data_IF_421325026165
#
_entry.id   IF_421325026165
#
_cell.length_a   1.000
_cell.length_b   1.000
_cell.length_c   1.000
_cell.angle_alpha   90.00
_cell.angle_beta   90.00
_cell.angle_gamma   90.00
#
_symmetry.space_group_name_H-M   'P 1'
#
loop_
_entity.id
_entity.type
_entity.pdbx_description
1 polymer ?
#
# COMPACT_ATOMS: atom_id res chain seq x y z
N UNK A 1 -5.74 2.51 -4.58
CA UNK A 1 -5.52 3.04 -4.08
C UNK A 1 -6.97 3.06 -3.31
N UNK A 2 -8.16 3.55 -4.55
CA UNK A 2 -9.73 2.93 -3.88
C UNK A 2 -9.56 2.04 -3.32
N UNK A 3 -9.34 0.60 -3.61
CA UNK A 3 -9.81 -0.47 -2.80
C UNK A 3 -9.21 -0.36 -1.06
N UNK A 4 -8.42 0.41 -1.31
CA UNK A 4 -7.87 0.63 0.30
C UNK A 4 -8.35 1.36 0.99
N UNK A 5 -9.14 2.85 0.34
CA UNK A 5 -9.79 3.04 0.96
C UNK A 5 -11.12 2.76 1.64
N UNK A 6 -11.64 2.15 0.17
CA UNK A 6 -13.08 1.70 0.86
C UNK A 6 -13.09 0.40 1.82
N UNK A 7 -12.40 -0.43 2.19
CA UNK A 7 -12.05 -1.72 2.74
C UNK A 7 -12.06 -0.23 4.47
N UNK A 8 -11.31 0.77 4.56
CA UNK A 8 -10.70 0.97 5.61
C UNK A 8 -12.07 1.78 5.92
N UNK A 9 -13.31 2.47 5.26
CA UNK A 9 -14.26 3.59 5.02
C UNK A 9 -15.20 2.55 5.51
N UNK A 10 -15.26 1.40 5.22
CA UNK A 10 -16.47 -0.07 5.87
C UNK A 10 -16.11 -0.14 6.98
N UNK A 11 -14.96 -0.43 7.75
CA UNK A 11 -14.40 -0.58 9.17
C UNK A 11 -14.65 0.62 9.68
N UNK A 12 -14.05 1.97 9.53
CA UNK A 12 -15.10 2.80 10.41
C UNK A 12 -16.12 2.69 10.41
N UNK A 13 -16.92 2.74 9.35
CA UNK A 13 -18.72 3.07 9.81
C UNK A 13 -19.14 1.62 10.87
N UNK A 14 -18.87 0.46 10.28
CA UNK A 14 -18.93 -1.04 11.34
C UNK A 14 -18.89 -0.03 12.64
N UNK A 15 -17.55 0.17 12.58
CA UNK A 15 -17.19 0.22 13.93
C UNK A 15 -17.84 1.33 14.71
N UNK A 16 -17.91 2.45 14.39
CA UNK A 16 -19.53 3.46 14.51
C UNK A 16 -20.58 3.21 15.11
N UNK A 17 -21.30 2.41 14.27
CA UNK A 17 -22.47 1.24 14.64
C UNK A 17 -22.31 0.53 15.32
N UNK A 18 -20.86 -0.09 16.03
CA UNK A 18 -21.04 -0.49 16.95
C UNK A 18 -21.43 -2.34 16.70
N UNK A 19 -20.76 -2.27 15.04
CA UNK A 19 -21.37 -3.77 14.54
C UNK A 19 -20.14 -4.50 13.95
N UNK A 20 -20.44 -6.13 14.37
CA UNK A 20 -19.24 -6.87 14.17
C UNK A 20 -18.77 -7.11 12.51
N UNK A 21 -17.72 -7.13 12.26
CA UNK A 21 -17.48 -7.30 10.87
C UNK A 21 -16.56 -8.18 10.17
N UNK A 22 -17.14 -9.16 9.62
CA UNK A 22 -16.75 -10.38 9.05
C UNK A 22 -15.89 -10.30 7.88
N UNK A 23 -14.25 -10.45 7.29
CA UNK A 23 -13.98 -10.31 6.33
C UNK A 23 -12.96 -11.53 6.09
N UNK A 24 -13.15 -12.16 4.68
CA UNK A 24 -12.15 -13.15 4.31
C UNK A 24 -11.77 -12.26 3.00
N UNK A 25 -9.83 -12.44 2.79
CA UNK A 25 -9.38 -12.10 2.12
C UNK A 25 -8.60 -13.74 1.16
N UNK A 26 -9.19 -13.81 0.18
CA UNK A 26 -9.26 -14.53 -0.63
C UNK A 26 -8.19 -14.68 -2.14
N UNK A 27 -7.17 -15.69 -1.90
CA UNK A 27 -6.60 -14.95 -2.89
C UNK A 27 -6.37 -16.15 -4.11
N UNK A 28 -6.40 -16.18 -5.32
CA UNK A 28 -6.37 -17.46 -6.10
C UNK A 28 -5.07 -18.05 -6.46
N UNK A 29 -4.68 -19.36 -6.57
CA UNK A 29 -4.04 -20.36 -6.44
C UNK A 29 -3.45 -20.26 -8.55
N UNK A 30 -2.47 -19.23 -8.76
CA UNK A 30 -1.71 -19.24 -9.96
C UNK A 30 -2.84 -18.60 -10.90
N UNK A 31 -3.60 -17.26 -10.39
CA UNK A 31 -4.64 -16.77 -11.10
C UNK A 31 -4.48 -16.52 -12.80
N UNK A 32 -3.49 -16.33 -13.29
CA UNK A 32 -2.99 -16.00 -14.50
C UNK A 32 -2.90 -17.07 -14.96
N UNK A 33 -2.04 -18.13 -14.29
CA UNK A 33 -1.77 -19.09 -15.53
C UNK A 33 -3.14 -20.11 -15.92
N UNK A 34 -4.00 -19.98 -14.66
CA UNK A 34 -4.95 -21.17 -14.94
C UNK A 34 -6.05 -20.68 -15.55
N UNK A 35 -6.01 -19.42 -16.32
CA UNK A 35 -7.21 -18.87 -16.98
C UNK A 35 -7.30 -19.70 -18.13
N UNK A 36 -8.68 -20.70 -18.59
CA UNK A 36 -8.61 -21.22 -19.69
C UNK A 36 -9.03 -19.89 -21.04
N UNK A 37 -8.56 -19.97 -21.96
CA UNK A 37 -8.54 -19.10 -23.08
C UNK A 37 -10.28 -19.44 -23.66
N UNK A 38 -10.31 -20.56 -23.82
CA UNK A 38 -11.85 -20.20 -24.44
C UNK A 38 -12.81 -19.67 -23.31
N UNK A 39 -13.02 -19.31 -22.09
CA UNK A 39 -13.26 -18.16 -21.24
C UNK A 39 -13.43 -17.06 -21.54
N UNK A 40 -11.67 -16.82 -21.55
CA UNK A 40 -11.35 -15.38 -22.41
C UNK A 40 -11.93 -15.45 -23.60
N UNK A 41 -11.77 -15.85 -24.60
CA UNK A 41 -12.80 -15.58 -25.80
C UNK A 41 -14.40 -15.45 -25.64
N UNK A 42 -15.27 -16.00 -24.75
CA UNK A 42 -16.51 -16.05 -24.41
C UNK A 42 -16.60 -14.30 -23.42
N UNK A 43 -15.68 -14.26 -22.76
CA UNK A 43 -15.85 -12.91 -22.09
C UNK A 43 -15.52 -11.60 -23.18
N UNK A 44 -15.01 -12.15 -23.82
CA UNK A 44 -14.60 -10.52 -24.85
C UNK A 44 -15.66 -10.74 -25.84
N UNK A 45 -16.31 -11.80 -26.10
CA UNK A 45 -17.80 -11.85 -26.90
C UNK A 45 -18.84 -10.83 -25.87
N UNK A 46 -18.98 -11.76 -24.85
CA UNK A 46 -20.17 -11.15 -23.98
C UNK A 46 -19.66 -9.27 -23.75
N UNK A 47 -18.63 -9.03 -23.79
CA UNK A 47 -18.40 -7.63 -23.44
C UNK A 47 -18.32 -6.69 -25.06
N UNK A 48 -18.96 -7.34 -26.20
CA UNK A 48 -19.60 -6.73 -27.37
C UNK A 48 -18.17 -6.25 -28.00
N UNK A 49 -16.69 -6.64 -27.54
CA UNK A 49 -15.21 -6.87 -28.28
C UNK A 49 -15.60 -7.37 -29.54
N UNK A 50 -14.99 -6.21 -30.46
CA UNK A 50 -15.32 -6.08 -32.34
C UNK A 50 -14.38 -7.44 -32.58
N UNK A 51 -15.21 -8.63 -33.25
CA UNK A 51 -14.34 -9.78 -33.74
C UNK A 51 -12.83 -9.55 -33.93
N UNK A 52 -12.89 -8.49 -34.88
CA UNK A 52 -11.21 -8.10 -35.68
C UNK A 52 -10.51 -7.96 -34.23
N UNK A 53 -10.67 -7.48 -33.33
CA UNK A 53 -10.07 -7.57 -31.85
C UNK A 53 -9.56 -9.09 -31.20
N UNK A 54 -11.00 -9.34 -31.05
CA UNK A 54 -10.90 -10.66 -30.98
C UNK A 54 -9.47 -11.95 -31.27
N UNK A 55 -10.13 -11.24 -32.95
CA UNK A 55 -8.53 -12.62 -33.93
C UNK A 55 -7.05 -12.02 -33.45
N UNK A 56 -7.22 -10.55 -33.25
CA UNK A 56 -5.87 -9.94 -32.90
C UNK A 56 -5.34 -10.40 -31.46
N UNK A 57 -5.96 -10.79 -30.62
CA UNK A 57 -5.42 -11.19 -29.18
C UNK A 57 -5.69 -12.24 -29.78
N UNK A 58 -6.50 -13.79 -29.99
CA UNK A 58 -6.34 -15.10 -30.08
C UNK A 58 -4.77 -14.93 -30.98
N UNK A 59 -4.32 -14.77 -32.19
CA UNK A 59 -3.50 -14.64 -32.98
C UNK A 59 -2.17 -14.55 -31.84
N UNK A 60 -2.23 -13.73 -30.95
CA UNK A 60 -0.93 -13.23 -29.88
C UNK A 60 -1.25 -14.79 -28.91
N UNK A 61 -1.85 -15.18 -28.93
CA UNK A 61 -1.66 -16.91 -28.07
C UNK A 61 -1.64 -17.71 -28.85
N UNK A 62 -2.02 -17.93 -30.42
CA UNK A 62 -1.85 -18.66 -31.09
C UNK A 62 -0.25 -19.54 -30.70
N UNK A 63 -0.14 -20.60 -31.05
CA UNK A 63 1.47 -21.42 -31.56
C UNK A 63 2.49 -20.86 -30.29
N UNK A 64 2.01 -20.18 -29.07
CA UNK A 64 3.18 -20.36 -27.90
C UNK A 64 3.42 -21.23 -27.16
N UNK A 65 5.07 -21.26 -27.50
CA UNK A 65 5.79 -22.15 -26.54
C UNK A 65 6.52 -21.31 -25.57
N UNK A 66 7.17 -22.12 -25.18
CA UNK A 66 8.57 -21.99 -23.80
C UNK A 66 9.03 -22.18 -23.39
N UNK A 67 10.59 -22.15 -23.02
CA UNK A 67 11.56 -22.97 -22.38
C UNK A 67 11.97 -22.73 -21.05
N UNK A 68 12.22 -23.91 -20.42
CA UNK A 68 12.53 -23.30 -18.60
C UNK A 68 14.34 -23.43 -18.58
N UNK A 69 15.14 -22.12 -18.34
CA UNK A 69 16.32 -22.62 -17.99
C UNK A 69 16.56 -22.05 -16.86
N UNK A 70 17.52 -23.34 -16.59
CA UNK A 70 17.80 -23.81 -14.67
C UNK A 70 19.55 -23.34 -15.06
N UNK A 71 20.40 -23.59 -13.94
CA UNK A 71 21.36 -23.76 -13.64
C UNK A 71 22.34 -25.14 -14.29
N UNK A 72 21.54 -25.91 -14.53
CA UNK A 72 21.87 -27.00 -15.63
C UNK A 72 21.79 -27.16 -17.05
N UNK A 73 21.18 -26.11 -17.98
CA UNK A 73 20.84 -25.72 -18.60
C UNK A 73 19.64 -25.46 -19.17
N UNK A 74 18.81 -25.07 -20.35
CA UNK A 74 17.72 -25.10 -20.68
C UNK A 74 16.48 -26.33 -21.63
N UNK A 75 15.92 -26.07 -21.03
CA UNK A 75 14.98 -26.94 -21.75
C UNK A 75 14.26 -27.11 -23.20
N UNK A 76 13.96 -28.36 -23.46
CA UNK A 76 13.22 -28.37 -24.91
C UNK A 76 12.07 -27.36 -25.10
N UNK A 77 11.85 -26.61 -26.06
CA UNK A 77 10.46 -25.97 -25.99
C UNK A 77 9.05 -26.67 -25.70
N UNK A 78 8.15 -26.50 -25.16
CA UNK A 78 6.87 -26.98 -25.40
C UNK A 78 5.41 -25.67 -24.91
N UNK A 79 4.63 -26.38 -25.58
CA UNK A 79 3.74 -25.26 -26.28
C UNK A 79 2.63 -25.10 -24.41
N UNK A 80 2.72 -23.72 -24.34
CA UNK A 80 1.66 -23.21 -23.66
C UNK A 80 0.28 -23.25 -24.19
N UNK A 81 -0.81 -24.02 -23.58
CA UNK A 81 -2.03 -23.66 -23.93
C UNK A 81 -3.63 -22.81 -22.99
N UNK A 82 -2.61 -23.34 -22.02
CA UNK A 82 -3.73 -22.14 -21.25
C UNK A 82 -3.41 -21.08 -20.25
N UNK A 83 -3.94 -20.32 -19.66
CA UNK A 83 -3.39 -19.13 -18.88
C UNK A 83 -2.90 -17.75 -19.86
N UNK A 84 -2.80 -16.16 -19.13
CA UNK A 84 -2.42 -15.37 -19.71
C UNK A 84 -0.79 -14.82 -20.19
N UNK A 85 -0.21 -14.34 -20.63
CA UNK A 85 0.98 -13.62 -20.76
C UNK A 85 1.17 -12.65 -19.75
N UNK A 86 2.26 -13.33 -18.83
CA UNK A 86 2.97 -12.28 -17.75
C UNK A 86 3.80 -11.73 -18.21
N UNK A 87 3.68 -10.10 -17.46
CA UNK A 87 4.31 -9.26 -18.57
C UNK A 87 3.46 -8.74 -19.36
N UNK A 88 2.86 -9.10 -19.99
CA UNK A 88 1.84 -8.32 -21.22
C UNK A 88 0.83 -7.29 -20.38
N UNK A 89 0.96 -5.96 -20.81
CA UNK A 89 0.13 -5.03 -20.92
C UNK A 89 -1.61 -4.64 -20.44
N UNK A 90 -1.68 -6.10 -21.66
CA UNK A 90 -3.02 -6.35 -21.47
C UNK A 90 -3.46 -7.49 -21.04
N UNK A 91 -2.55 -8.88 -19.87
CA UNK A 91 -3.53 -9.42 -19.46
C UNK A 91 -4.06 -9.09 -18.15
N UNK A 92 -3.61 -8.09 -17.32
CA UNK A 92 -4.14 -7.38 -15.93
C UNK A 92 -5.72 -7.18 -16.60
N UNK A 93 -5.93 -6.60 -17.76
CA UNK A 93 -7.47 -6.23 -18.53
C UNK A 93 -8.22 -7.21 -18.57
N UNK A 94 -7.67 -8.29 -19.61
CA UNK A 94 -8.22 -9.59 -20.11
C UNK A 94 -8.35 -10.21 -18.35
N UNK A 95 -7.28 -10.25 -17.48
CA UNK A 95 -7.88 -11.52 -16.20
C UNK A 95 -8.88 -10.28 -15.50
N UNK A 96 -8.96 -9.17 -15.44
CA UNK A 96 -10.22 -8.51 -14.77
C UNK A 96 -11.60 -8.81 -15.55
N UNK A 97 -11.53 -8.44 -16.86
CA UNK A 97 -12.41 -8.72 -17.75
C UNK A 97 -13.65 -9.92 -17.27
N UNK A 98 -12.79 -10.99 -17.75
CA UNK A 98 -12.87 -12.70 -17.04
C UNK A 98 -13.67 -13.00 -15.94
N UNK A 99 -13.23 -12.00 -14.62
CA UNK A 99 -13.44 -12.13 -13.36
C UNK A 99 -14.74 -11.70 -13.24
N UNK A 100 -14.65 -10.15 -14.04
CA UNK A 100 -15.95 -9.53 -14.16
C UNK A 100 -17.40 -10.42 -14.78
N UNK A 101 -16.66 -11.13 -15.92
CA UNK A 101 -18.06 -12.29 -16.26
C UNK A 101 -18.52 -13.28 -15.81
N UNK A 102 -17.61 -13.82 -14.99
CA UNK A 102 -18.03 -15.01 -14.27
C UNK A 102 -18.39 -14.63 -13.16
N UNK A 103 -18.54 -13.81 -12.35
CA UNK A 103 -18.77 -13.31 -10.93
C UNK A 103 -20.00 -12.45 -11.01
N UNK A 104 -20.58 -11.83 -12.61
CA UNK A 104 -21.40 -11.07 -12.61
C UNK A 104 -22.74 -11.32 -12.47
N UNK A 105 -23.12 -12.87 -11.63
CA UNK A 105 -24.64 -13.02 -11.17
C UNK A 105 -24.62 -13.18 -9.87
N UNK A 106 -23.08 -12.85 -8.92
CA UNK A 106 -22.49 -13.20 -7.56
C UNK A 106 -22.39 -12.27 -7.17
N UNK A 107 -21.68 -11.01 -7.92
CA UNK A 107 -21.27 -9.91 -7.26
C UNK A 107 -22.76 -9.19 -6.40
N UNK A 108 -22.32 -8.97 -5.20
CA UNK A 108 -23.10 -8.20 -4.56
C UNK A 108 -23.23 -6.72 -4.33
N UNK A 109 -23.86 -5.71 -4.65
CA UNK A 109 -23.52 -4.43 -4.19
C UNK A 109 -22.42 -4.27 -3.86
N UNK A 110 -21.28 -3.26 -3.76
CA UNK A 110 -19.99 -3.30 -2.68
C UNK A 110 -20.84 -2.11 -1.37
N UNK A 111 -20.52 -2.12 -0.05
CA UNK A 111 -19.02 -2.91 -0.14
C UNK A 111 -19.57 -4.57 0.34
N UNK A 112 -19.96 -5.24 -0.10
CA UNK A 112 -20.19 -7.05 0.34
C UNK A 112 -19.12 -7.62 -0.07
N UNK A 113 -18.98 -7.15 -1.75
CA UNK A 113 -17.33 -7.97 -1.95
C UNK A 113 -16.98 -6.56 -2.88
N UNK A 114 -15.32 -7.16 -2.66
CA UNK A 114 -14.25 -6.37 -3.40
C UNK A 114 -13.88 -6.66 -4.34
N UNK A 115 -13.35 -6.58 -5.27
CA UNK A 115 -12.46 -7.44 -6.28
C UNK A 115 -11.44 -6.41 -6.95
N UNK A 116 -10.25 -6.66 -6.61
CA UNK A 116 -8.70 -5.86 -7.33
C UNK A 116 -7.69 -6.58 -7.87
N UNK A 117 -7.73 -7.38 -9.46
CA UNK A 117 -6.89 -8.16 -9.90
C UNK A 117 -7.66 -9.60 -9.11
N UNK A 118 -6.67 -9.87 -8.72
CA UNK A 118 -7.01 -11.44 -8.07
C UNK A 118 -6.72 -11.36 -6.66
N UNK A 119 -7.34 -10.53 -6.19
CA UNK A 119 -7.26 -9.78 -4.55
C UNK A 119 -8.72 -9.83 -4.13
N UNK A 120 -9.58 -10.93 -3.90
CA UNK A 120 -11.38 -10.51 -3.47
C UNK A 120 -11.08 -10.91 -2.00
N UNK A 121 -11.95 -9.93 -1.56
CA UNK A 121 -12.38 -9.41 -0.25
C UNK A 121 -13.85 -9.75 -0.48
N UNK A 122 -14.59 -10.69 0.44
CA UNK A 122 -15.93 -10.40 0.70
C UNK A 122 -16.24 -10.68 2.10
N UNK A 123 -16.90 -9.51 2.83
CA UNK A 123 -17.55 -8.78 3.77
C UNK A 123 -18.77 -9.35 4.51
N UNK A 124 -18.99 -10.09 5.48
CA UNK A 124 -20.65 -10.43 6.29
C UNK A 124 -20.42 -9.96 7.53
N UNK A 125 -21.69 -10.12 7.89
CA UNK A 125 -22.59 -9.40 9.56
C UNK A 125 -22.43 -10.38 10.58
N UNK A 126 -21.79 -11.83 10.08
CA UNK A 126 -21.67 -13.15 10.97
C UNK A 126 -20.62 -14.08 9.78
N UNK A 127 -20.34 -15.02 10.50
CA UNK A 127 -19.31 -16.39 10.19
C UNK A 127 -20.31 -16.82 9.03
N UNK A 128 -21.87 -17.48 9.77
CA UNK A 128 -22.25 -18.68 9.07
C UNK A 128 -22.96 -17.71 7.38
N UNK A 129 -23.05 -16.41 7.15
CA UNK A 129 -23.27 -15.44 5.94
C UNK A 129 -21.92 -15.50 5.16
N UNK A 130 -21.09 -15.02 5.92
CA UNK A 130 -19.32 -15.18 5.12
C UNK A 130 -19.41 -16.66 4.53
N UNK A 131 -19.20 -17.66 5.39
CA UNK A 131 -19.65 -18.75 4.67
C UNK A 131 -20.11 -19.53 3.34
N UNK A 132 -21.62 -19.05 3.61
CA UNK A 132 -22.67 -18.97 2.78
C UNK A 132 -22.10 -18.37 1.20
N UNK A 133 -21.51 -17.11 1.66
CA UNK A 133 -21.22 -16.21 0.39
C UNK A 133 -19.62 -17.09 -0.24
N UNK A 134 -18.69 -17.27 0.86
CA UNK A 134 -17.49 -17.73 0.23
C UNK A 134 -17.35 -19.37 -0.68
N UNK A 135 -18.96 -19.90 -0.46
CA UNK A 135 -19.09 -21.21 -0.73
C UNK A 135 -19.88 -21.09 -2.23
N UNK A 136 -20.56 -19.92 -2.64
CA UNK A 136 -20.91 -18.88 -3.71
C UNK A 136 -19.98 -18.83 -4.52
N UNK A 137 -19.07 -18.08 -4.03
CA UNK A 137 -17.82 -17.53 -4.93
C UNK A 137 -16.96 -18.76 -5.35
N UNK A 138 -16.79 -20.05 -4.34
CA UNK A 138 -15.92 -20.98 -4.72
C UNK A 138 -16.50 -21.54 -5.67
N UNK A 139 -18.01 -22.25 -5.52
CA UNK A 139 -18.77 -22.76 -6.84
C UNK A 139 -18.04 -22.32 -8.06
N UNK A 140 -18.76 -20.80 -7.91
CA UNK A 140 -18.24 -19.92 -9.31
C UNK A 140 -17.26 -20.24 -10.02
N UNK A 141 -16.38 -19.68 -9.44
CA UNK A 141 -14.57 -19.55 -10.00
C UNK A 141 -14.26 -21.24 -10.09
N UNK A 142 -14.58 -21.88 -9.34
CA UNK A 142 -14.05 -23.41 -9.47
C UNK A 142 -13.97 -24.18 -10.47
N UNK A 143 -16.50 -23.55 -10.82
CA UNK A 143 -16.81 -24.24 -12.13
C UNK A 143 -15.44 -23.75 -13.19
N UNK A 144 -15.15 -22.69 -13.41
CA UNK A 144 -15.18 -22.55 -14.58
C UNK A 144 -13.34 -22.39 -14.02
N UNK A 145 -12.41 -23.25 -13.13
CA UNK A 145 -11.26 -24.03 -13.64
C UNK A 145 -9.74 -22.79 -12.41
N UNK A 146 -10.53 -21.77 -12.10
CA UNK A 146 -10.02 -21.21 -11.37
C UNK A 146 -10.21 -21.84 -9.52
N UNK A 147 -8.90 -21.97 -8.90
CA UNK A 147 -9.03 -22.52 -7.81
C UNK A 147 -8.74 -21.48 -6.28
N UNK A 148 -9.11 -21.45 -5.32
CA UNK A 148 -8.77 -20.26 -4.23
C UNK A 148 -7.89 -21.25 -3.16
N UNK A 149 -7.06 -20.57 -2.98
CA UNK A 149 -6.04 -21.14 -2.17
C UNK A 149 -6.52 -20.80 -0.94
N UNK A 150 -6.19 -22.32 -0.28
CA UNK A 150 -6.48 -22.85 0.94
C UNK A 150 -5.10 -22.05 1.96
N UNK A 151 -4.06 -22.04 1.75
CA UNK A 151 -2.94 -21.54 2.62
C UNK A 151 -2.65 -20.01 2.56
N UNK A 152 -3.35 -19.50 1.44
CA UNK A 152 -3.21 -18.19 1.64
C UNK A 152 -4.31 -16.79 1.91
N UNK A 153 -5.69 -17.64 1.70
CA UNK A 153 -6.76 -17.34 2.07
C UNK A 153 -6.80 -17.05 3.70
N UNK A 154 -7.37 -15.63 4.22
CA UNK A 154 -7.30 -15.56 5.29
C UNK A 154 -8.77 -14.73 5.78
N UNK A 155 -8.83 -15.25 7.57
CA UNK A 155 -10.20 -14.76 7.98
C UNK A 155 -9.52 -13.45 8.65
N UNK A 156 -10.31 -12.65 9.00
CA UNK A 156 -10.53 -11.05 10.23
C UNK A 156 -11.90 -11.31 10.70
N UNK A 157 -11.78 -11.21 12.16
CA UNK A 157 -13.20 -10.41 13.05
C UNK A 157 -12.98 -9.13 13.36
N UNK A 158 -13.65 -8.12 13.34
CA UNK A 158 -13.63 -6.99 13.25
C UNK A 158 -14.78 -6.94 14.54
N UNK A 159 -14.13 -7.44 15.98
CA UNK A 159 -15.08 -6.91 17.10
C UNK A 159 -15.57 -5.88 17.36
N UNK A 160 -16.59 -5.13 17.03
CA UNK A 160 -16.71 -3.68 17.83
C UNK A 160 -17.47 -3.96 18.46
N UNK A 161 -18.88 -4.72 18.70
CA UNK A 161 -19.83 -5.12 19.06
C UNK A 161 -19.74 -5.59 20.71
N UNK A 162 -19.52 -4.78 21.74
CA UNK A 162 -18.92 -5.46 23.34
C UNK A 162 -19.91 -6.52 23.54
N UNK A 163 -21.13 -7.04 23.25
CA UNK A 163 -22.39 -7.13 23.87
C UNK A 163 -22.95 -8.49 22.99
N UNK A 164 -21.75 -8.83 22.15
CA UNK A 164 -22.28 -10.28 21.08
C UNK A 164 -22.02 -11.48 21.93
N UNK A 165 -22.29 -12.59 22.01
CA UNK A 165 -22.02 -13.68 22.16
C UNK A 165 -21.19 -14.25 20.71
N UNK A 166 -19.92 -14.92 21.53
CA UNK A 166 -18.86 -15.64 20.31
C UNK A 166 -20.07 -17.29 19.42
N UNK A 167 -19.67 -16.51 18.38
CA UNK A 167 -20.07 -17.85 17.66
C UNK A 167 -19.07 -18.43 17.49
N UNK A 168 -19.28 -20.16 17.71
CA UNK A 168 -18.02 -20.71 17.55
C UNK A 168 -17.99 -21.47 16.30
N UNK A 169 -18.73 -21.04 15.04
CA UNK A 169 -18.52 -21.43 13.69
C UNK A 169 -17.28 -21.02 13.52
N UNK A 170 -16.61 -22.09 12.29
CA UNK A 170 -15.12 -21.85 11.88
C UNK A 170 -15.92 -21.63 10.42
N UNK A 171 -14.55 -20.57 9.58
CA UNK A 171 -14.82 -20.14 8.90
C UNK A 171 -13.90 -21.64 7.78
N UNK A 172 -14.35 -21.70 6.52
CA UNK A 172 -14.16 -22.80 5.75
C UNK A 172 -14.43 -23.07 4.03
N UNK A 173 -12.67 -23.27 3.54
CA UNK A 173 -13.02 -23.36 1.88
C UNK A 173 -13.20 -24.87 1.93
N UNK A 174 -14.27 -25.55 1.68
CA UNK A 174 -14.65 -26.67 1.61
C UNK A 174 -14.90 -27.57 2.93
N UNK A 175 -13.70 -28.71 2.94
CA UNK A 175 -13.00 -29.22 4.36
C UNK A 175 -12.07 -28.18 5.11
N UNK A 176 -11.41 -27.65 4.68
CA UNK A 176 -10.32 -26.72 4.96
C UNK A 176 -10.89 -25.50 5.84
N UNK A 177 -10.39 -25.45 7.30
CA UNK A 177 -10.38 -24.20 7.89
C UNK A 177 -9.39 -23.36 8.12
N UNK A 178 -9.93 -21.93 7.30
CA UNK A 178 -9.47 -20.69 7.09
C UNK A 178 -8.95 -19.59 8.17
N UNK A 179 -7.40 -19.60 8.46
CA UNK A 179 -7.03 -19.42 9.68
C UNK A 179 -7.08 -18.18 9.96
N UNK A 180 -7.44 -17.26 11.02
CA UNK A 180 -8.40 -16.39 11.63
C UNK A 180 -6.64 -15.65 12.00
N UNK A 181 -7.01 -14.21 11.60
CA UNK A 181 -5.72 -13.33 11.67
C UNK A 181 -6.41 -12.06 12.40
N UNK A 182 -5.52 -11.44 12.86
CA UNK A 182 -5.37 -9.75 13.57
C UNK A 182 -4.98 -8.80 12.79
N UNK A 183 -4.57 -9.14 11.83
CA UNK A 183 -3.71 -7.85 11.10
C UNK A 183 -3.56 -9.24 9.04
N UNK A 184 -3.72 -8.09 8.59
CA UNK A 184 -3.83 -8.50 7.03
C UNK A 184 -3.14 -7.70 5.75
N UNK A 185 -2.03 -8.02 5.38
CA UNK A 185 -1.32 -7.53 4.27
C UNK A 185 -2.56 -6.96 2.53
N UNK A 186 -3.77 -6.22 2.66
CA UNK A 186 -4.00 -5.82 1.63
C UNK A 186 -3.41 -4.97 0.70
N UNK A 187 -3.18 -5.30 -0.61
CA UNK A 187 -2.52 -4.17 -1.48
C UNK A 187 -1.21 -3.34 -0.81
N UNK A 188 -0.62 -4.08 0.12
CA UNK A 188 0.28 -3.49 -0.06
C UNK A 188 0.12 -2.66 2.03
N UNK A 189 -1.25 -2.43 2.17
CA UNK A 189 -1.33 -1.69 3.11
C UNK A 189 -1.64 -2.84 4.68
N UNK A 190 -1.31 -2.28 5.63
CA UNK A 190 -1.47 -3.52 6.80
C UNK A 190 -2.78 -3.01 7.34
N UNK A 191 -3.90 -3.88 7.30
CA UNK A 191 -5.07 -3.87 7.87
C UNK A 191 -5.22 -4.50 9.63
N UNK A 192 -5.89 -3.81 10.00
CA UNK A 192 -6.08 -4.62 11.60
C UNK A 192 -7.34 -4.54 11.63
N UNK A 193 -7.76 -5.38 12.85
CA UNK A 193 -9.32 -6.16 13.29
C UNK A 193 -10.13 -5.31 13.99
N UNK A 194 -9.26 -4.09 14.80
CA UNK A 194 -9.38 -3.05 15.98
C UNK A 194 -9.83 -1.85 14.67
N UNK A 195 -9.29 -1.91 13.51
CA UNK A 195 -9.50 -1.01 12.59
C UNK A 195 -8.84 0.41 12.90
N UNK A 196 -7.91 0.18 13.36
CA UNK A 196 -6.46 0.96 14.01
C UNK A 196 -5.70 0.70 12.47
N UNK A 197 -4.67 1.95 12.47
CA UNK A 197 -3.47 2.65 11.51
C UNK A 197 -2.33 1.94 11.91
N UNK A 198 -2.17 1.90 13.28
CA UNK A 198 -0.17 1.88 13.85
C UNK A 198 -0.07 0.84 12.96
N UNK A 199 -0.13 -0.47 13.24
CA UNK A 199 0.51 -1.77 11.98
C UNK A 199 0.55 -1.02 10.82
N UNK A 200 -0.09 -0.11 9.90
CA UNK A 200 0.45 0.30 8.63
C UNK A 200 1.14 0.78 8.73
N UNK A 201 1.22 2.07 9.75
CA UNK A 201 2.23 3.43 10.09
C UNK A 201 3.89 2.21 10.32
N UNK A 202 3.34 1.29 11.04
CA UNK A 202 4.89 0.86 11.59
C UNK A 202 5.70 0.57 10.19
N UNK A 203 4.68 -0.58 9.61
CA UNK A 203 4.94 -0.92 8.05
C UNK A 203 5.66 -0.52 7.25
N UNK A 204 4.43 0.72 7.40
CA UNK A 204 5.64 2.39 5.89
C UNK A 204 6.77 2.69 6.25
N UNK A 205 6.78 2.90 7.48
CA UNK A 205 8.06 3.26 8.03
C UNK A 205 9.30 2.83 8.27
N UNK A 206 9.13 1.11 8.30
CA UNK A 206 10.07 -0.41 7.86
C UNK A 206 10.21 -0.11 6.13
N UNK A 207 9.06 -0.40 5.54
CA UNK A 207 9.18 -0.14 4.12
C UNK A 207 10.31 0.75 3.54
N UNK A 208 10.33 2.18 4.28
CA UNK A 208 11.22 3.26 3.73
C UNK A 208 12.71 3.26 4.44
N UNK A 209 12.59 2.18 5.53
CA UNK A 209 13.97 1.72 5.94
C UNK A 209 14.58 1.02 5.18
N UNK A 210 13.67 -0.04 4.85
CA UNK A 210 14.39 -0.96 3.92
C UNK A 210 15.56 -0.17 2.69
N UNK A 211 14.63 0.62 2.11
CA UNK A 211 14.57 1.46 0.68
C UNK A 211 15.58 2.45 1.03
N UNK A 212 15.55 3.32 2.07
CA UNK A 212 16.83 3.47 2.47
C UNK A 212 18.12 3.04 2.72
N UNK A 213 17.86 1.82 3.52
CA UNK A 213 19.19 0.98 3.56
C UNK A 213 20.04 0.27 1.95
N UNK A 214 18.95 -0.08 1.38
CA UNK A 214 19.43 -0.49 -0.02
C UNK A 214 20.25 0.41 -0.51
N UNK A 215 19.79 1.82 -0.86
CA UNK A 215 20.93 3.41 -0.95
C UNK A 215 21.75 3.40 -0.03
N UNK A 216 22.09 3.55 1.34
CA UNK A 216 22.80 3.52 2.06
C UNK A 216 24.10 4.15 1.57
N UNK A 217 24.83 3.27 0.82
CA UNK A 217 26.41 3.56 0.22
C UNK A 217 26.10 5.36 -0.70
N UNK A 218 25.16 5.18 -1.29
CA UNK A 218 24.80 6.57 -2.07
C UNK A 218 24.40 7.56 -1.06
N UNK A 219 23.68 7.52 0.09
CA UNK A 219 23.07 8.34 0.50
C UNK A 219 24.16 9.17 1.79
N UNK A 220 24.60 8.44 2.34
CA UNK A 220 25.56 8.44 3.44
C UNK A 220 27.36 8.83 2.59
N UNK A 221 27.63 8.57 1.52
CA UNK A 221 28.68 9.03 0.82
C UNK A 221 28.93 10.28 0.83
N UNK A 222 29.91 11.16 1.42
CA UNK A 222 30.39 12.44 1.69
C UNK A 222 30.49 13.34 0.10
N UNK A 223 30.92 12.13 -0.81
CA UNK A 223 31.05 12.84 -1.89
C UNK A 223 29.61 13.37 -3.06
N UNK A 224 28.73 12.71 -2.51
CA UNK A 224 27.20 13.34 -3.23
C UNK A 224 26.87 14.37 -3.02
N UNK A 225 26.80 14.83 -3.74
CA UNK A 225 26.09 16.03 -3.58
C UNK A 225 24.70 16.09 -2.93
N UNK A 226 24.40 16.96 -1.26
CA UNK A 226 23.23 16.73 -0.60
C UNK A 226 22.16 17.00 -1.49
N UNK A 227 21.68 17.77 -2.31
CA UNK A 227 20.68 18.20 -3.09
C UNK A 227 20.63 16.90 -3.88
N UNK A 228 21.41 16.21 -4.64
CA UNK A 228 21.15 15.13 -5.50
C UNK A 228 20.38 13.63 -4.46
N UNK A 229 21.10 13.61 -3.76
CA UNK A 229 20.67 12.89 -2.32
C UNK A 229 19.19 13.32 -1.71
N UNK A 230 18.70 14.84 -1.52
CA UNK A 230 17.88 14.62 -1.36
C UNK A 230 16.31 14.52 -2.67
N UNK A 231 16.92 14.45 -4.04
CA UNK A 231 16.09 14.37 -5.00
C UNK A 231 15.81 13.27 -4.95
N UNK A 232 17.10 11.77 -4.59
CA UNK A 232 16.57 10.53 -4.39
C UNK A 232 15.75 10.12 -3.10
N UNK A 233 15.45 11.00 -2.11
CA UNK A 233 14.91 10.74 -0.72
C UNK A 233 13.10 10.72 -1.56
N UNK A 234 13.04 11.75 -2.58
CA UNK A 234 11.99 12.36 -2.36
C UNK A 234 10.91 11.75 -3.27
N UNK A 235 11.69 10.67 -4.47
CA UNK A 235 11.62 10.57 -5.53
C UNK A 235 12.02 8.71 -5.64
N UNK A 236 12.59 8.06 -4.28
CA UNK A 236 12.46 7.11 -4.24
C UNK A 236 11.81 6.42 -2.65
N UNK A 237 12.21 6.93 -1.87
CA UNK A 237 12.19 6.61 -0.51
C UNK A 237 11.01 7.32 0.27
N UNK A 238 10.58 8.45 0.12
CA UNK A 238 9.30 8.75 0.80
C UNK A 238 7.99 8.57 -0.14
N UNK A 239 7.97 8.28 -1.57
CA UNK A 239 6.70 7.65 -2.02
C UNK A 239 6.14 6.22 -1.12
N UNK A 240 7.54 5.33 -0.86
CA UNK A 240 7.63 4.31 -0.06
C UNK A 240 6.90 4.44 1.24
N UNK A 241 7.16 5.41 1.83
CA UNK A 241 6.47 5.67 3.44
C UNK A 241 4.99 6.64 3.24
N UNK A 242 4.48 7.14 2.17
CA UNK A 242 3.70 7.89 1.98
C UNK A 242 2.05 7.08 1.09
N UNK A 243 2.53 5.52 0.67
CA UNK A 243 1.69 4.64 -0.05
C UNK A 243 0.86 4.52 1.26
N UNK A 244 -0.46 4.71 0.56
CA UNK A 244 -1.82 4.78 1.59
C UNK A 244 -2.14 5.71 2.76
N UNK A 245 -1.20 6.43 3.21
CA UNK A 245 -1.19 7.53 3.70
C UNK A 245 -2.94 8.12 3.78
N UNK A 246 -3.00 8.45 2.43
CA UNK A 246 -4.20 9.70 2.54
C UNK A 246 -5.91 8.52 3.11
N UNK A 247 -5.59 7.32 3.18
CA UNK A 247 -6.86 6.35 3.71
C UNK A 247 -6.36 6.27 5.01
N UNK A 248 -5.57 7.13 5.66
CA UNK A 248 -5.51 7.18 7.16
C UNK A 248 -6.52 8.18 7.79
N UNK A 249 -7.11 7.77 8.89
CA UNK A 249 -7.50 8.73 10.05
C UNK A 249 -6.42 8.54 11.54
N UNK A 250 -5.48 9.80 10.41
CA UNK A 250 -3.91 10.05 11.41
C UNK A 250 -4.45 11.05 12.71
N UNK A 251 -3.67 10.59 13.67
CA UNK A 251 -3.48 10.86 14.86
C UNK A 251 -2.11 11.60 15.23
N UNK A 252 -2.24 12.83 15.45
CA UNK A 252 -0.69 13.23 16.04
C UNK A 252 0.31 12.56 16.70
N UNK A 253 -0.10 11.83 17.54
CA UNK A 253 1.16 10.46 17.36
C UNK A 253 1.59 9.71 16.21
N UNK A 254 0.80 9.35 15.12
CA UNK A 254 1.69 8.90 14.07
C UNK A 254 2.10 9.82 13.03
N UNK A 255 1.81 11.09 12.99
CA UNK A 255 2.31 12.45 12.22
C UNK A 255 3.60 12.60 12.96
N UNK A 256 4.09 12.28 14.18
CA UNK A 256 5.38 12.79 14.86
C UNK A 256 5.82 11.09 14.96
N UNK A 257 5.71 9.97 14.95
CA UNK A 257 6.44 8.56 13.90
C UNK A 257 6.53 8.58 13.19
N UNK A 258 6.28 9.01 11.81
CA UNK A 258 6.32 9.44 10.63
C UNK A 258 7.49 9.71 10.42
N UNK A 259 7.42 11.51 11.09
CA UNK A 259 8.37 12.90 11.27
C UNK A 259 9.42 12.49 11.77
N UNK A 260 9.59 11.55 13.08
CA UNK A 260 11.05 11.06 13.47
C UNK A 260 12.06 9.98 12.74
N UNK A 261 11.10 9.03 12.09
CA UNK A 261 11.50 8.70 10.86
C UNK A 261 12.38 9.22 9.94
N UNK A 262 11.65 10.33 8.93
CA UNK A 262 12.22 10.74 8.33
C UNK A 262 13.25 11.70 8.68
N UNK A 263 13.16 12.23 9.81
CA UNK A 263 14.43 12.86 10.48
C UNK A 263 15.54 12.54 10.42
N UNK A 264 15.15 11.13 11.09
CA UNK A 264 16.64 10.31 10.99
C UNK A 264 17.19 10.04 10.27
N UNK A 265 16.20 9.67 8.88
CA UNK A 265 17.15 9.40 7.60
C UNK A 265 17.79 11.30 6.66
N UNK A 266 17.29 12.00 6.75
CA UNK A 266 17.95 13.17 6.70
C UNK A 266 18.82 13.68 7.42
N UNK A 267 18.53 13.30 8.18
CA UNK A 267 20.68 13.51 9.69
C UNK A 267 21.37 12.83 9.29
N UNK A 268 20.98 11.22 8.66
CA UNK A 268 22.33 10.35 8.47
C UNK A 268 22.81 10.98 7.04
N UNK A 269 22.03 11.42 6.54
CA UNK A 269 22.52 12.07 5.14
C UNK A 269 23.23 13.11 5.08
N UNK A 270 22.88 14.05 6.00
CA UNK A 270 23.64 15.08 6.31
C UNK A 270 25.02 15.03 7.19
N UNK A 271 25.26 13.64 7.24
CA UNK A 271 26.56 13.03 8.60
C UNK A 271 25.99 13.84 9.59
N UNK A 272 24.99 13.91 10.00
CA UNK A 272 24.69 14.89 11.54
C UNK A 272 23.56 13.90 12.10
N UNK A 273 23.45 13.91 13.63
CA UNK A 273 23.07 13.02 14.66
C UNK A 273 22.32 14.15 15.66
N UNK A 274 21.48 13.89 16.88
CA UNK A 274 20.51 14.66 17.48
C UNK A 274 21.28 15.72 18.43
N UNK A 275 22.87 15.04 18.69
CA UNK A 275 23.67 15.58 19.17
C UNK A 275 24.32 17.10 18.69
N UNK A 276 24.62 17.22 17.59
CA UNK A 276 24.42 18.57 16.82
C UNK A 276 23.94 19.35 17.05
N UNK A 277 22.74 19.40 17.79
CA UNK A 277 21.53 20.09 18.36
C UNK A 277 20.96 20.94 16.66
N UNK A 278 21.36 20.22 15.50
CA UNK A 278 20.77 21.02 14.48
C UNK A 278 19.31 21.30 14.55
N UNK A 279 18.41 22.47 14.27
CA UNK A 279 17.01 22.41 13.54
C UNK A 279 16.42 21.49 12.84
N UNK A 280 15.60 20.95 12.75
CA UNK A 280 14.82 20.39 12.16
C UNK A 280 14.85 20.87 10.49
N UNK A 281 13.58 22.04 10.73
CA UNK A 281 14.11 23.17 9.43
C UNK A 281 15.42 23.32 8.83
N UNK A 282 16.48 23.36 9.74
CA UNK A 282 17.49 23.93 8.63
C UNK A 282 18.25 22.31 8.17
N UNK A 283 18.33 20.84 8.82
CA UNK A 283 18.54 19.76 8.38
C UNK A 283 17.95 19.45 6.91
N UNK A 284 16.37 19.65 7.08
CA UNK A 284 15.28 19.67 5.17
C UNK A 284 15.82 20.83 4.54
N UNK A 285 15.89 22.31 4.74
CA UNK A 285 16.62 23.27 4.35
C UNK A 285 17.97 22.60 3.07
N UNK A 286 18.70 22.54 4.16
CA UNK A 286 20.23 21.67 3.36
C UNK A 286 19.54 20.79 2.69
N UNK A 287 18.40 19.86 2.83
CA UNK A 287 18.81 18.63 1.97
C UNK A 287 17.79 18.73 0.47
N UNK A 288 17.12 19.86 0.80
CA UNK A 288 15.79 20.66 -0.27
C UNK A 288 14.54 19.69 0.06
N UNK A 289 14.13 19.55 1.20
CA UNK A 289 13.03 18.46 1.27
C UNK A 289 11.84 19.15 2.53
N UNK A 290 10.64 19.81 1.81
CA UNK A 290 9.73 19.61 2.82
C UNK A 290 9.32 18.40 3.87
N UNK A 291 8.37 18.95 4.87
CA UNK A 291 8.52 17.95 5.83
C UNK A 291 7.39 16.70 5.44
N UNK A 292 7.11 15.59 5.46
CA UNK A 292 6.54 14.46 4.86
C UNK A 292 5.12 14.88 6.02
N UNK A 293 5.14 15.04 6.89
CA UNK A 293 3.95 15.82 7.33
C UNK A 293 2.89 16.55 6.43
N UNK A 294 3.42 17.55 5.82
CA UNK A 294 2.44 18.61 4.83
C UNK A 294 2.35 17.13 3.47
N UNK A 295 3.12 16.40 3.28
CA UNK A 295 3.05 15.75 2.05
C UNK A 295 1.55 14.43 2.48
N UNK A 296 1.57 14.50 3.47
CA UNK A 296 0.37 13.29 3.63
C UNK A 296 -0.38 13.82 3.90
N UNK A 297 -0.77 15.44 4.43
CA UNK A 297 -1.94 16.08 4.02
C UNK A 297 -2.14 16.36 2.52
N UNK A 298 -1.33 17.07 2.02
CA UNK A 298 -1.20 17.70 0.87
C UNK A 298 -2.08 16.05 -0.40
N UNK A 299 -1.41 14.57 -0.14
CA UNK A 299 -2.02 13.60 -0.57
C UNK A 299 -3.69 13.31 -0.43
N UNK A 300 -3.62 13.36 1.31
CA UNK A 300 -4.84 13.14 1.57
C UNK A 300 -6.05 13.87 0.76
N UNK A 301 -5.83 15.47 1.06
CA UNK A 301 -6.46 16.41 -0.18
C UNK A 301 -6.50 16.52 -1.06
N UNK A 302 -5.56 15.67 -2.06
CA UNK A 302 -5.65 15.34 -3.47
C UNK A 302 -6.66 14.00 -4.01
N UNK A 303 -6.03 13.25 -2.62
CA UNK A 303 -7.49 11.82 -2.83
C UNK A 303 -8.76 12.29 -2.39
N UNK A 304 -8.93 13.05 -1.46
CA UNK A 304 -10.16 13.50 -0.96
C UNK A 304 -11.13 14.58 -2.48
N UNK A 305 -10.12 15.06 -2.85
CA UNK A 305 -11.28 15.86 -4.15
C UNK A 305 -10.64 14.76 -5.48
N UNK A 306 -10.08 13.73 -5.86
CA UNK A 306 -10.66 12.70 -6.27
C UNK A 306 -11.66 12.29 -5.96
N UNK A 307 -12.06 11.55 -5.12
CA UNK A 307 -13.47 11.06 -4.40
C UNK A 307 -14.94 11.79 -4.87
N UNK A 308 -14.59 13.48 -4.33
CA UNK A 308 -15.66 14.28 -4.69
C UNK A 308 -15.95 14.13 -5.99
N UNK A 309 -15.20 14.44 -6.83
CA UNK A 309 -15.17 14.01 -8.13
C UNK A 309 -15.94 12.86 -9.16
N UNK A 310 -15.91 12.18 -8.22
CA UNK A 310 -16.55 10.67 -8.45
C UNK A 310 -17.99 10.48 -9.05
N UNK A 311 -18.29 9.82 -10.26
CA UNK A 311 -20.37 10.46 -9.82
C UNK A 311 -20.58 9.74 -8.75
N UNK A 312 -21.84 10.29 -8.38
CA UNK A 312 -22.78 9.85 -7.07
C UNK A 312 -23.18 8.47 -6.76
N UNK A 313 -23.22 7.68 -8.17
CA UNK A 313 -23.52 6.31 -8.50
C UNK A 313 -22.34 5.07 -8.03
N UNK A 314 -20.95 6.23 -8.32
CA UNK A 314 -19.81 5.17 -8.17
C UNK A 314 -19.95 3.90 -6.67
N UNK A 315 -19.16 3.76 -6.71
CA UNK A 315 -18.62 2.36 -5.68
C UNK A 315 -18.05 3.42 -4.36
N UNK A 316 -17.08 4.30 -4.84
CA UNK A 316 -16.63 5.15 -3.85
C UNK A 316 -17.23 5.97 -2.87
N UNK A 317 -17.95 6.65 -3.87
CA UNK A 317 -19.11 7.84 -3.18
C UNK A 317 -20.56 6.97 -2.67
N UNK A 318 -20.87 5.82 -2.65
CA UNK A 318 -21.60 4.60 -2.00
C UNK A 318 -21.28 5.17 -0.76
N UNK A 319 -19.92 4.01 -0.41
CA UNK A 319 -19.61 3.81 0.82
C UNK A 319 -19.30 4.76 1.15
N UNK A 320 -18.64 6.26 0.59
CA UNK A 320 -18.54 7.22 1.49
C UNK A 320 -19.61 7.90 1.95
N UNK A 321 -20.29 7.54 1.57
CA UNK A 321 -21.86 8.63 1.84
C UNK A 321 -22.98 7.40 2.56
N UNK A 322 -22.91 6.02 2.66
CA UNK A 322 -23.20 5.27 3.47
C UNK A 322 -23.17 5.86 5.42
N UNK A 323 -24.92 5.65 5.14
CA UNK A 323 -25.82 6.41 6.19
C UNK A 323 -25.59 5.74 7.51
N UNK A 324 -25.36 6.63 9.16
CA UNK A 324 -25.25 5.67 9.80
C UNK A 324 -26.43 5.50 10.83
N UNK A 325 -26.28 4.16 11.23
CA UNK A 325 -27.29 3.29 11.56
C UNK A 325 -27.57 3.82 12.51
N UNK A 326 -29.26 4.27 13.31
CA UNK A 326 -29.07 4.92 14.49
C UNK A 326 -28.44 3.88 15.80
N UNK A 327 -27.99 4.00 16.53
CA UNK A 327 -27.05 3.31 17.57
C UNK A 327 -26.82 4.19 18.50
N UNK A 328 -27.07 3.77 19.52
CA UNK A 328 -26.88 4.63 20.98
C UNK A 328 -25.08 4.83 21.00
N UNK A 329 -24.98 6.03 21.47
CA UNK A 329 -23.80 6.54 21.44
C UNK A 329 -22.84 5.44 22.36
N UNK A 330 -21.64 5.02 22.31
CA UNK A 330 -20.80 4.09 23.67
C UNK A 330 -20.46 5.35 24.52
N UNK A 331 -20.38 5.15 25.60
CA UNK A 331 -19.36 5.78 26.58
C UNK A 331 -17.89 6.10 25.67
N UNK A 332 -17.37 7.27 26.46
CA UNK A 332 -16.00 7.75 25.88
C UNK A 332 -15.73 9.02 24.58
N UNK A 333 -14.29 9.30 24.70
CA UNK A 333 -14.47 9.67 23.10
C UNK A 333 -14.81 9.15 21.68
N UNK A 334 -15.50 9.71 20.92
CA UNK A 334 -15.41 8.60 19.47
C UNK A 334 -14.09 8.59 19.22
N UNK A 335 -13.55 7.57 18.29
CA UNK A 335 -12.43 6.98 17.78
C UNK A 335 -12.45 8.27 16.50
N UNK A 336 -11.15 8.74 16.08
CA UNK A 336 -10.68 9.57 14.97
C UNK A 336 -11.23 8.65 13.80
N UNK A 337 -12.18 9.69 12.77
CA UNK A 337 -12.26 9.24 11.12
C UNK A 337 -11.49 9.86 10.60
N UNK A 338 -11.67 9.49 8.73
CA UNK A 338 -10.81 9.68 8.02
C UNK A 338 -11.51 11.10 7.51
N UNK A 339 -12.76 10.93 7.73
CA UNK A 339 -13.47 12.47 7.75
C UNK A 339 -13.57 13.60 8.44
N UNK A 340 -13.02 13.28 9.85
CA UNK A 340 -12.61 14.16 10.62
C UNK A 340 -11.57 15.27 10.40
N UNK A 341 -10.53 14.19 10.12
CA UNK A 341 -9.08 14.31 9.76
C UNK A 341 -9.00 15.46 8.70
N UNK A 342 -9.69 14.60 7.43
CA UNK A 342 -9.84 15.81 6.16
C UNK A 342 -10.58 16.82 6.45
N UNK A 343 -11.50 17.31 7.20
CA UNK A 343 -12.13 18.37 7.61
C UNK A 343 -11.43 19.30 7.98
N UNK A 344 -10.73 18.93 9.12
CA UNK A 344 -9.51 19.86 9.81
C UNK A 344 -8.52 20.06 9.05
N UNK A 345 -7.90 19.31 7.96
CA UNK A 345 -7.21 19.31 6.71
C UNK A 345 -7.46 20.73 5.80
N UNK A 346 -9.15 20.67 5.70
CA UNK A 346 -9.24 21.61 4.31
C UNK A 346 -9.59 23.03 5.61
N UNK A 347 -9.92 23.13 6.93
CA UNK A 347 -9.67 23.99 7.80
C UNK A 347 -8.45 24.98 8.05
N UNK A 348 -7.37 24.12 8.32
CA UNK A 348 -5.99 24.55 8.74
C UNK A 348 -5.50 25.44 7.01
N UNK A 349 -6.11 24.71 5.82
CA UNK A 349 -5.64 25.29 4.83
C UNK A 349 -6.41 26.10 4.66
N UNK A 350 -7.55 26.96 4.76
CA UNK A 350 -8.19 27.67 4.49
C UNK A 350 -9.10 26.96 3.18
N UNK A 351 -9.45 26.14 2.56
CA UNK A 351 -10.08 25.07 1.16
C UNK A 351 -11.76 25.29 1.96
N UNK A 352 -12.24 25.34 1.30
CA UNK A 352 -13.81 24.81 1.05
C UNK A 352 -13.51 23.77 0.32
N UNK A 353 -14.73 23.22 1.00
CA UNK A 353 -15.30 21.81 0.58
C UNK A 353 -15.86 21.97 -0.97
N UNK A 354 -16.35 22.81 -1.41
CA UNK A 354 -17.12 22.86 -2.51
C UNK A 354 -16.36 23.42 -3.67
N UNK A 355 -14.69 23.76 -3.53
CA UNK A 355 -13.87 24.15 -3.96
C UNK A 355 -13.98 23.45 -5.32
N UNK A 356 -13.24 23.97 -6.70
CA UNK A 356 -13.63 23.06 -8.08
C UNK A 356 -11.55 22.65 -7.83
N UNK A 357 -11.95 21.40 -8.35
CA UNK A 357 -10.60 21.14 -8.94
C UNK A 357 -9.38 21.86 -9.19
N UNK A 358 -9.58 22.76 -10.13
CA UNK A 358 -8.57 24.27 -10.40
C UNK A 358 -7.99 25.02 -9.23
N UNK A 359 -9.09 25.42 -8.43
CA UNK A 359 -9.07 25.90 -7.20
C UNK A 359 -7.77 25.56 -6.34
N UNK A 360 -7.96 24.43 -6.18
CA UNK A 360 -7.23 23.38 -5.05
C UNK A 360 -5.91 23.21 -6.01
N UNK A 361 -6.02 22.95 -7.07
CA UNK A 361 -4.61 23.11 -8.19
C UNK A 361 -4.01 24.32 -7.98
N UNK A 362 -4.65 25.46 -8.18
CA UNK A 362 -4.14 26.64 -7.94
C UNK A 362 -3.72 27.33 -7.07
N UNK A 363 -4.06 26.94 -6.07
CA UNK A 363 -3.66 27.48 -4.76
C UNK A 363 -2.21 26.51 -4.24
N UNK A 364 -2.38 25.37 -4.42
CA UNK A 364 -1.36 24.63 -4.24
C UNK A 364 0.32 24.75 -5.19
N UNK A 365 -0.36 25.17 -6.43
CA UNK A 365 0.51 25.72 -6.78
C UNK A 365 1.71 27.47 -7.21
N UNK A 366 0.06 28.71 -6.41
CA UNK A 366 0.51 29.51 -5.68
C UNK A 366 1.42 29.29 -4.57
N UNK A 367 1.04 28.36 -3.68
CA UNK A 367 2.08 27.91 -2.71
C UNK A 367 3.70 27.51 -2.87
N UNK A 368 3.70 26.83 -4.01
CA UNK A 368 5.00 26.22 -4.64
C UNK A 368 5.31 27.28 -5.83
N UNK A 369 4.92 28.59 -6.05
CA UNK A 369 5.60 29.33 -6.95
C UNK A 369 6.21 30.59 -5.77
N UNK A 370 5.47 30.78 -4.76
CA UNK A 370 6.25 31.50 -3.49
C UNK A 370 7.03 31.07 -2.93
N UNK A 371 7.40 29.41 -2.95
CA UNK A 371 8.42 28.92 -2.58
C UNK A 371 9.65 28.39 -3.91
N UNK A 372 9.47 28.75 -4.95
CA UNK A 372 10.04 29.09 -6.21
C UNK A 372 11.06 30.02 -6.21
N UNK A 373 10.16 31.11 -5.99
CA UNK A 373 10.69 32.86 -5.89
C UNK A 373 11.94 32.89 -5.05
N UNK A 374 11.84 31.85 -4.27
CA UNK A 374 13.03 31.76 -3.36
C UNK A 374 14.84 31.23 -3.68
N UNK A 375 14.60 30.48 -5.11
CA UNK A 375 15.44 29.44 -5.53
C UNK A 375 16.09 30.15 -6.93
N UNK A 376 15.64 31.00 -7.57
CA UNK A 376 16.15 31.50 -8.73
C UNK A 376 16.60 32.44 -8.57
N UNK A 377 17.97 32.58 -7.58
CA UNK A 377 19.17 33.45 -8.15
C UNK A 377 20.06 33.06 -8.63
N UNK A 378 20.78 32.14 -9.33
CA UNK A 378 21.83 31.78 -10.18
C UNK A 378 21.84 31.63 -11.07
N UNK A 379 22.25 32.39 -12.51
CA UNK A 379 22.53 31.94 -14.01
C UNK A 379 22.92 31.11 -14.47
N UNK A 380 23.21 29.87 -14.50
CA UNK A 380 24.19 29.35 -15.41
C UNK A 380 23.45 27.67 -16.05
N UNK A 381 23.10 28.23 -16.80
CA UNK A 381 22.66 26.57 -17.87
C UNK A 381 24.13 25.95 -18.50
N UNK A 382 23.96 24.95 -17.02
CA UNK A 382 24.94 23.31 -17.81
C UNK A 382 23.72 23.05 -17.96
N UNK A 383 23.61 22.35 -19.63
CA UNK A 383 22.94 21.08 -19.98
C UNK A 383 23.86 20.11 -19.16
N UNK A 384 23.29 19.19 -18.55
CA UNK A 384 23.69 17.49 -17.89
C UNK A 384 22.61 17.08 -18.66
N UNK A 385 23.40 15.92 -19.57
CA UNK A 385 22.67 15.33 -20.51
C UNK A 385 22.43 13.72 -19.18
N UNK A 386 20.58 13.90 -18.69
CA UNK A 386 19.61 13.69 -17.46
C UNK A 386 19.71 11.71 -17.70
N UNK A 387 20.26 11.10 -19.23
CA UNK A 387 20.12 10.19 -19.45
C UNK A 387 21.35 9.00 -19.36
N UNK A 388 22.55 9.16 -18.67
CA UNK A 388 23.32 8.21 -18.79
C UNK A 388 23.49 8.04 -17.59
N UNK A 389 23.12 8.62 -16.23
CA UNK A 389 23.23 8.39 -14.95
C UNK A 389 22.17 7.04 -14.23
N UNK A 390 21.50 6.90 -14.90
CA UNK A 390 19.62 5.46 -14.67
C UNK A 390 20.81 4.08 -15.00
N UNK A 391 20.78 4.24 -16.15
CA UNK A 391 21.57 3.19 -16.78
C UNK A 391 22.81 2.36 -16.09
N UNK A 392 23.59 2.97 -15.17
CA UNK A 392 24.59 2.31 -14.07
C UNK A 392 24.51 2.06 -13.46
N UNK A 393 23.09 1.90 -12.57
CA UNK A 393 22.56 1.43 -11.30
C UNK A 393 22.03 -0.15 -11.72
N UNK A 394 23.00 -1.35 -12.34
CA UNK A 394 22.66 -2.79 -12.43
C UNK A 394 21.56 -2.64 -10.85
N UNK A 395 20.99 -2.82 -10.69
CA UNK A 395 19.62 -4.16 -9.69
C UNK A 395 20.28 -4.92 -9.94
N UNK A 396 21.35 -5.55 -9.58
CA UNK A 396 21.03 -7.58 -9.44
C UNK A 396 19.83 -7.62 -8.64
N UNK A 397 18.57 -8.41 -9.31
CA UNK A 397 18.09 -9.40 -9.11
C UNK A 397 18.24 -10.09 -7.62
N UNK A 398 17.63 -10.10 -6.51
CA UNK A 398 17.61 -10.92 -5.52
C UNK A 398 17.36 -12.36 -6.07
N UNK A 399 18.54 -13.57 -5.73
CA UNK A 399 18.22 -14.63 -5.73
C UNK A 399 16.60 -14.88 -4.93
N UNK A 400 15.69 -16.28 -5.85
CA UNK A 400 14.68 -16.49 -5.21
C UNK A 400 14.97 -17.52 -4.19
N UNK A 401 15.93 -18.06 -4.08
CA UNK A 401 16.07 -19.07 -2.75
C UNK A 401 16.50 -18.49 -1.37
N UNK A 402 16.23 -16.93 -1.12
CA UNK A 402 16.97 -16.36 0.26
C UNK A 402 15.62 -16.15 1.42
N UNK A 403 14.31 -16.32 0.48
CA UNK A 403 12.97 -16.67 1.38
C UNK A 403 12.89 -17.89 1.68
N UNK A 404 13.65 -18.89 2.19
CA UNK A 404 13.21 -19.96 3.07
C UNK A 404 14.23 -19.86 4.23
N UNK A 405 13.85 -19.05 5.13
CA UNK A 405 14.83 -19.79 6.03
C UNK A 405 14.83 -18.44 7.35
N UNK A 406 14.05 -17.38 8.08
CA UNK A 406 14.23 -17.26 9.40
C UNK A 406 13.01 -16.40 9.95
N UNK A 407 12.20 -17.26 10.74
CA UNK A 407 11.39 -16.93 11.52
C UNK A 407 12.57 -17.54 13.05
N UNK A 408 13.14 -15.99 13.32
CA UNK A 408 13.65 -15.92 14.63
C UNK A 408 14.19 -14.68 15.20
N UNK A 409 13.85 -14.38 15.98
CA UNK A 409 14.27 -13.38 16.87
C UNK A 409 15.08 -11.78 16.36
N UNK A 410 14.00 -10.90 16.42
CA UNK A 410 14.53 -9.12 16.29
C UNK A 410 15.64 -9.16 17.60
N UNK A 411 16.48 -8.95 16.80
CA UNK A 411 18.27 -8.54 17.93
C UNK A 411 18.21 -7.38 16.98
N UNK A 412 18.31 -6.36 18.07
CA UNK A 412 18.82 -4.98 17.41
C UNK A 412 20.19 -4.89 17.64
N UNK A 413 21.21 -5.84 16.14
CA UNK A 413 22.26 -4.91 15.99
C UNK A 413 22.26 -3.57 15.69
N UNK A 414 22.88 -2.99 16.59
CA UNK A 414 23.21 -1.13 16.48
C UNK A 414 24.77 -1.27 15.19
N UNK A 415 24.42 -0.66 14.54
CA UNK A 415 25.15 -0.66 13.37
C UNK A 415 26.64 0.42 13.74
N UNK A 416 27.38 -0.04 14.42
CA UNK A 416 28.63 0.00 15.45
C UNK A 416 30.20 -0.47 15.08
N UNK A 417 29.93 -0.67 13.77
CA UNK A 417 31.01 -1.13 13.23
C UNK A 417 31.95 -0.44 11.64
N UNK A 418 31.66 0.84 11.84
CA UNK A 418 32.28 1.60 10.39
C UNK A 418 33.01 2.86 11.31
N UNK A 419 33.62 2.55 12.33
CA UNK A 419 34.27 4.06 12.49
C UNK A 419 35.73 4.43 12.10
N UNK A 420 36.20 5.46 11.66
CA UNK A 420 37.76 5.51 11.36
C UNK A 420 38.72 5.84 12.20
N UNK A 421 39.29 4.77 12.61
CA UNK A 421 40.62 4.53 13.75
C UNK A 421 40.97 5.99 13.77
N UNK A 422 40.60 6.77 14.87
CA UNK A 422 41.58 7.75 15.58
C UNK A 422 42.02 7.62 17.07
N UNK A 423 43.68 7.18 17.53
CA UNK A 423 43.62 6.89 18.89
C UNK A 423 42.66 7.72 19.68
N UNK A 424 42.23 7.09 20.30
CA UNK A 424 42.19 7.76 22.07
C UNK A 424 43.62 7.76 23.24
N UNK A 425 43.30 9.03 23.25
CA UNK A 425 44.49 9.19 24.56
C UNK A 425 43.59 8.91 25.61
N UNK A 426 43.90 7.87 26.98
CA UNK A 426 43.87 8.11 27.93
C UNK A 426 43.15 8.83 28.86
N UNK A 427 42.49 9.29 29.35
CA UNK A 427 42.30 9.97 30.40
C UNK A 427 41.53 9.05 31.45
N UNK A 428 42.11 8.68 32.66
CA UNK A 428 41.81 8.10 34.00
C UNK A 428 40.87 9.34 34.37
N UNK A 429 39.25 8.96 35.09
CA UNK A 429 38.49 9.14 35.89
C UNK A 429 38.51 8.15 36.96
N UNK A 430 38.82 8.66 38.14
CA UNK A 430 37.98 7.77 39.28
C UNK A 430 36.82 7.65 39.99
N UNK A 431 37.09 6.95 40.54
CA UNK A 431 35.29 6.48 41.05
C UNK A 431 35.12 7.04 42.10
N UNK A 432 33.97 7.48 42.29
CA UNK A 432 33.54 8.25 44.04
C UNK A 432 31.60 7.76 43.89
N UNK A 433 31.69 6.85 44.70
CA UNK A 433 30.09 6.19 45.36
C UNK A 433 29.16 7.24 45.76
N UNK A 434 27.80 6.95 45.75
CA UNK A 434 26.69 6.75 46.66
C UNK A 434 25.40 7.65 46.16
N UNK A 435 24.68 7.27 46.12
CA UNK A 435 23.18 7.29 46.84
C UNK A 435 22.18 8.54 46.32
N UNK A 436 20.71 8.34 46.00
CA UNK A 436 19.89 7.03 46.49
C UNK A 436 19.02 7.38 45.20
#
# INVERSE_FOLDING_TARGET
MEAIYLLRRVMEQYRMDQQDLHLIFIDLEKAYDRVPREILWKALEKKGVRVAYIRAIQDMYDRVSTSVRTQGGESDDFPITIGLHQGSTLSPYLFTLILDVLTEQIQEIAPRCMLFADDIVLLGESREELNERLETWRRALETHGFRLSRSKSEYMECKFNKSRRVSNSEVKIGDHIIPQVTQFKYLGSVIQDDGEIEGDVNHRIQAGWMKWRKASGVLCDAKVPIKLKGKFYRTAVRPTILYGTECWAVKSQHETKVGVAEMRMLRWMCGKTRQDKIRNGAIRERVGVAPIVEKMVENRLRWFGHVERRPVDSVVRRVDQMERRQTIRGRGRPKKTIREVIKKDLELNDLDRNMTKDEVLMQNQAAKEEWHGFIDYDGTKESIEEDKFISDVQVSEPDPHENAMHNEHSTWMSCSTLKPNVPRKKRKISASKRFC
#
